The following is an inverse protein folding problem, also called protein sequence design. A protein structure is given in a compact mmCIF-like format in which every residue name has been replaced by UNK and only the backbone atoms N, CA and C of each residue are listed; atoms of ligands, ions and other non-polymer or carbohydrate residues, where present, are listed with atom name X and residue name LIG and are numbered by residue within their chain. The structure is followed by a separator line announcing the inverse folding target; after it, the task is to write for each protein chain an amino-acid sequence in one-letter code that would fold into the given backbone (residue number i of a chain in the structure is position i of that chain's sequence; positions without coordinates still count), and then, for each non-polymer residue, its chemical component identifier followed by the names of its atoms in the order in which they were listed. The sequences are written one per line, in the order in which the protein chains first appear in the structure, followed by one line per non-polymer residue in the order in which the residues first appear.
data_IF_389701291557
#
_entry.id   IF_389701291557
#
_cell.length_a   1.000
_cell.length_b   1.000
_cell.length_c   1.000
_cell.angle_alpha   90.00
_cell.angle_beta   90.00
_cell.angle_gamma   90.00
#
_symmetry.space_group_name_H-M   'P 1'
#
loop_
_entity.id
_entity.type
_entity.pdbx_description
1 polymer ?
#
# COMPACT_ATOMS: atom_id res chain seq x y z
N UNK A 1 6.34 -29.08 -3.59
CA UNK A 1 6.41 -28.44 -4.37
C UNK A 1 5.09 -27.26 -4.98
N UNK A 2 5.11 -26.89 -4.12
CA UNK A 2 3.86 -25.60 -3.60
C UNK A 2 4.40 -24.10 -3.84
N UNK A 3 5.63 -23.91 -4.38
CA UNK A 3 6.05 -22.58 -4.57
C UNK A 3 5.45 -21.88 -5.90
N UNK A 4 5.30 -22.61 -7.39
CA UNK A 4 5.46 -22.32 -8.25
C UNK A 4 3.88 -22.33 -8.95
N UNK A 5 2.53 -22.80 -8.54
CA UNK A 5 1.49 -22.48 -8.33
C UNK A 5 0.55 -20.78 -7.98
N UNK A 6 1.60 -20.16 -6.80
CA UNK A 6 1.00 -18.67 -6.80
C UNK A 6 1.93 -18.12 -7.87
N UNK A 7 2.83 -18.30 -7.94
CA UNK A 7 3.56 -16.99 -9.02
C UNK A 7 3.02 -16.66 -10.28
N UNK A 8 2.28 -18.02 -11.13
CA UNK A 8 1.84 -18.32 -12.48
C UNK A 8 0.53 -17.37 -12.16
N UNK A 9 -0.42 -17.50 -10.74
CA UNK A 9 -1.73 -16.42 -10.80
C UNK A 9 -1.32 -15.38 -10.68
N UNK A 10 -0.28 -14.92 -9.88
CA UNK A 10 -0.03 -13.15 -9.83
C UNK A 10 0.24 -12.83 -11.42
N UNK A 11 0.99 -13.35 -12.23
CA UNK A 11 1.56 -13.36 -13.64
C UNK A 11 0.36 -13.04 -14.47
N UNK A 12 -0.58 -13.96 -14.37
CA UNK A 12 -2.07 -13.73 -15.01
C UNK A 12 -3.12 -12.71 -14.65
N UNK A 13 -3.05 -12.12 -13.38
CA UNK A 13 -3.68 -10.89 -12.69
C UNK A 13 -3.39 -9.56 -13.26
N UNK A 14 -1.82 -9.85 -13.13
CA UNK A 14 -0.94 -8.63 -13.79
C UNK A 14 -1.30 -8.35 -15.20
N UNK A 15 -1.18 -9.30 -16.04
CA UNK A 15 -2.03 -9.35 -17.60
C UNK A 15 -3.23 -8.77 -17.74
N UNK A 16 -4.47 -9.45 -16.83
CA UNK A 16 -5.62 -9.20 -17.09
C UNK A 16 -5.67 -7.32 -16.90
N UNK A 17 -4.98 -6.86 -15.64
CA UNK A 17 -4.89 -5.55 -15.10
C UNK A 17 -4.22 -4.79 -16.17
N UNK A 18 -3.02 -5.19 -17.03
CA UNK A 18 -2.89 -4.24 -18.45
C UNK A 18 -3.66 -4.00 -19.17
N UNK A 19 -4.15 -5.61 -19.68
CA UNK A 19 -5.47 -5.86 -20.72
C UNK A 19 -6.30 -4.16 -20.58
N UNK A 20 -7.15 -4.41 -19.24
CA UNK A 20 -8.03 -3.30 -18.56
C UNK A 20 -7.60 -1.67 -18.50
N UNK A 21 -6.28 -1.70 -17.93
CA UNK A 21 -5.72 -0.86 -18.11
C UNK A 21 -5.48 0.43 -19.82
N UNK A 22 -5.31 -0.73 -20.88
CA UNK A 22 -4.74 -0.29 -22.61
C UNK A 22 -6.58 -0.22 -22.53
N UNK A 23 -7.34 -1.13 -22.63
CA UNK A 23 -8.81 -1.05 -22.70
C UNK A 23 -9.46 0.33 -21.93
N UNK A 24 -9.26 0.91 -20.93
CA UNK A 24 -9.57 2.14 -20.46
C UNK A 24 -8.95 3.17 -21.04
N UNK A 25 -7.51 3.16 -21.44
CA UNK A 25 -7.16 4.27 -22.02
C UNK A 25 -7.46 4.45 -23.77
N UNK A 26 -8.17 3.78 -24.22
CA UNK A 26 -7.98 3.27 -25.72
C UNK A 26 -10.01 4.30 -25.31
N UNK A 27 -10.80 4.00 -24.69
CA UNK A 27 -11.69 4.58 -24.35
C UNK A 27 -11.89 5.93 -23.68
N UNK A 28 -11.06 6.35 -22.75
CA UNK A 28 -10.74 8.10 -22.81
C UNK A 28 -10.23 8.29 -23.87
N UNK A 29 -9.67 7.91 -25.01
CA UNK A 29 -8.98 8.93 -26.15
C UNK A 29 -10.55 8.68 -27.33
N UNK A 30 -11.11 7.78 -27.14
CA UNK A 30 -12.32 8.27 -27.81
C UNK A 30 -13.28 8.92 -27.22
N UNK A 31 -13.45 8.78 -25.70
CA UNK A 31 -14.38 10.09 -25.38
C UNK A 31 -13.74 11.80 -25.29
N UNK A 32 -12.51 11.68 -25.79
CA UNK A 32 -11.82 13.31 -25.83
C UNK A 32 -11.99 13.38 -27.24
N UNK A 33 -11.68 12.62 -27.92
CA UNK A 33 -12.41 12.86 -29.56
C UNK A 33 -13.74 13.35 -29.28
N UNK A 34 -14.52 12.37 -29.47
CA UNK A 34 -16.09 12.85 -29.04
C UNK A 34 -16.58 14.43 -28.42
N UNK A 35 -15.79 14.53 -27.78
CA UNK A 35 -15.75 15.67 -26.57
C UNK A 35 -15.44 17.11 -27.60
N UNK A 36 -14.43 16.90 -28.10
CA UNK A 36 -13.32 17.83 -28.83
C UNK A 36 -14.83 17.94 -30.28
N UNK A 37 -15.08 16.89 -31.20
CA UNK A 37 -15.89 16.78 -32.03
C UNK A 37 -17.20 17.57 -31.83
N UNK A 38 -17.73 17.54 -30.41
CA UNK A 38 -19.20 18.41 -29.90
C UNK A 38 -18.54 19.92 -29.29
N UNK A 39 -17.44 19.95 -28.90
CA UNK A 39 -16.95 21.39 -28.41
C UNK A 39 -17.28 22.20 -29.86
N UNK A 40 -16.42 21.51 -31.14
CA UNK A 40 -16.35 22.07 -32.68
C UNK A 40 -17.74 22.05 -33.36
N UNK A 41 -18.94 21.21 -32.80
CA UNK A 41 -20.24 21.47 -33.31
C UNK A 41 -21.08 22.50 -32.76
N UNK A 42 -20.68 22.74 -31.37
CA UNK A 42 -21.54 23.77 -30.28
C UNK A 42 -20.55 24.72 -30.61
N UNK A 43 -19.68 25.29 -31.44
CA UNK A 43 -18.37 26.44 -31.73
C UNK A 43 -19.32 26.84 -33.37
N UNK A 44 -19.46 25.65 -33.92
CA UNK A 44 -20.38 26.01 -35.00
C UNK A 44 -21.74 26.32 -34.88
N UNK A 45 -22.16 25.96 -33.89
CA UNK A 45 -23.75 26.32 -33.70
C UNK A 45 -23.66 27.99 -33.39
N UNK A 46 -22.90 28.30 -32.31
CA UNK A 46 -22.83 29.48 -31.77
C UNK A 46 -22.36 30.61 -32.60
N UNK A 47 -21.49 30.19 -33.56
CA UNK A 47 -20.83 30.92 -34.91
C UNK A 47 -22.56 31.56 -35.80
N UNK A 48 -23.06 30.25 -36.34
CA UNK A 48 -24.05 30.31 -37.03
C UNK A 48 -25.50 30.94 -35.66
N UNK A 49 -25.44 31.09 -34.97
CA UNK A 49 -26.49 31.79 -34.12
C UNK A 49 -25.86 33.93 -34.03
N UNK A 50 -24.61 33.66 -34.27
CA UNK A 50 -24.19 35.02 -33.85
C UNK A 50 -24.30 35.64 -35.22
N UNK A 51 -23.87 35.11 -36.41
CA UNK A 51 -24.45 34.90 -38.45
C UNK A 51 -25.92 35.50 -38.34
N UNK A 52 -26.46 34.71 -37.85
CA UNK A 52 -27.83 35.72 -37.85
C UNK A 52 -28.55 36.42 -36.73
N UNK A 53 -27.85 36.35 -36.04
CA UNK A 53 -28.39 37.54 -35.15
C UNK A 53 -27.61 38.74 -35.85
N UNK A 54 -26.56 38.72 -36.26
CA UNK A 54 -25.99 40.13 -36.97
C UNK A 54 -26.72 40.46 -38.16
N UNK A 55 -27.21 39.77 -38.64
CA UNK A 55 -28.49 39.55 -40.12
C UNK A 55 -29.79 40.07 -39.63
N UNK A 56 -29.83 39.90 -38.49
CA UNK A 56 -31.37 40.48 -37.60
C UNK A 56 -31.14 42.20 -36.76
N UNK A 57 -29.67 42.38 -36.79
CA UNK A 57 -29.48 43.19 -36.06
C UNK A 57 -29.74 44.93 -36.35
N UNK A 58 -30.34 45.27 -37.92
CA UNK A 58 -30.69 46.21 -38.72
C UNK A 58 -31.76 46.27 -38.56
N UNK A 59 -32.50 46.35 -37.10
CA UNK A 59 -33.90 47.28 -36.55
C UNK A 59 -33.52 47.44 -35.51
N UNK A 60 -33.45 48.76 -35.02
CA UNK A 60 -33.71 49.66 -34.12
C UNK A 60 -35.43 49.60 -33.15
N UNK A 61 -35.04 49.48 -31.96
CA UNK A 61 -36.41 49.77 -31.11
C UNK A 61 -36.29 49.26 -29.76
N UNK A 62 -36.36 50.59 -28.65
CA UNK A 62 -36.42 49.74 -27.15
C UNK A 62 -37.48 49.28 -26.26
N UNK A 63 -37.20 48.68 -25.64
CA UNK A 63 -37.99 48.25 -24.26
C UNK A 63 -39.78 49.27 -24.26
N UNK A 64 -40.46 48.17 -24.29
CA UNK A 64 -41.51 48.59 -23.91
C UNK A 64 -42.56 47.28 -23.09
N UNK A 65 -42.30 47.35 -21.71
CA UNK A 65 -42.91 46.50 -20.80
C UNK A 65 -44.22 46.86 -21.25
N UNK A 66 -45.11 46.28 -21.35
CA UNK A 66 -46.65 46.25 -21.50
C UNK A 66 -46.94 45.02 -21.30
N UNK A 67 -47.79 45.19 -19.90
CA UNK A 67 -48.58 44.50 -19.23
C UNK A 67 -49.70 45.14 -19.88
N UNK A 68 -50.95 44.15 -21.08
CA UNK A 68 -51.69 44.09 -21.67
C UNK A 68 -52.80 43.43 -20.27
N UNK A 69 -53.16 44.30 -19.60
CA UNK A 69 -54.59 43.82 -18.89
C UNK A 69 -55.64 43.45 -19.91
N UNK A 70 -56.45 42.73 -19.66
CA UNK A 70 -57.79 42.40 -20.72
C UNK A 70 -58.32 43.52 -20.35
N UNK A 71 -58.13 44.70 -20.93
CA UNK A 71 -59.06 45.36 -20.49
C UNK A 71 -60.39 45.00 -21.99
N UNK A 72 -61.39 44.36 -21.45
CA UNK A 72 -62.51 44.02 -22.59
C UNK A 72 -63.72 45.27 -22.33
N UNK A 73 -63.02 46.09 -23.46
CA UNK A 73 -63.88 47.42 -23.22
C UNK A 73 -65.16 46.85 -24.18
N UNK A 74 -66.19 46.71 -23.62
CA UNK A 74 -67.52 46.73 -24.59
C UNK A 74 -67.24 48.42 -25.08
N UNK A 75 -66.46 48.28 -26.29
CA UNK A 75 -67.02 49.85 -27.64
C UNK A 75 -68.41 48.84 -27.82
N UNK A 76 -69.65 49.87 -27.27
CA UNK A 76 -70.66 49.97 -27.54
C UNK A 76 -70.50 51.09 -28.85
N UNK A 77 -70.74 50.16 -30.29
CA UNK A 77 -70.75 50.94 -31.58
C UNK A 77 -72.14 52.10 -31.35
N UNK A 78 -71.88 53.35 -30.93
CA UNK A 78 -73.04 54.07 -30.64
C UNK A 78 -73.32 54.42 -32.96
N UNK A 79 -74.39 54.02 -32.83
CA UNK A 79 -74.56 54.19 -34.49
C UNK A 79 -75.04 55.74 -33.87
N UNK A 80 -74.11 56.57 -34.57
CA UNK A 80 -75.06 58.18 -34.63
C UNK A 80 -75.94 58.03 -36.02
N UNK A 81 -77.24 57.62 -35.82
CA UNK A 81 -78.05 58.00 -36.87
C UNK A 81 -77.99 59.92 -37.25
N UNK A 82 -77.04 59.77 -37.71
CA UNK A 82 -77.13 60.99 -38.67
C UNK A 82 -77.97 61.04 -39.74
N UNK A 83 -79.63 61.29 -39.68
CA UNK A 83 -80.53 61.34 -39.92
C UNK A 83 -80.77 62.75 -41.03
N UNK A 84 -79.91 62.44 -42.33
CA UNK A 84 -80.46 63.37 -43.17
C UNK A 84 -80.18 62.60 -44.58
N UNK A 85 -81.40 61.97 -44.61
CA UNK A 85 -81.85 61.04 -45.67
C UNK A 85 -82.19 61.90 -47.12
N UNK A 86 -81.64 63.22 -46.93
CA UNK A 86 -82.13 63.84 -48.32
C UNK A 86 -80.56 64.57 -49.18
N UNK A 87 -79.74 63.48 -49.67
CA UNK A 87 -78.89 63.55 -50.52
C UNK A 87 -79.62 62.63 -51.35
N UNK A 88 -79.94 63.29 -52.26
CA UNK A 88 -80.24 63.39 -53.96
C UNK A 88 -80.12 61.78 -54.39
N UNK A 89 -80.40 60.99 -54.71
CA UNK A 89 -80.06 59.63 -54.74
C UNK A 89 -79.43 59.27 -55.97
N UNK A 90 -79.97 60.30 -57.17
CA UNK A 90 -79.52 59.79 -58.45
C UNK A 90 -78.65 61.38 -58.61
N UNK A 91 -77.64 60.87 -59.64
CA UNK A 91 -76.63 61.92 -59.98
C UNK A 91 -77.07 62.89 -60.74
N UNK A 92 -76.63 63.93 -61.39
CA UNK A 92 -76.94 65.09 -61.66
C UNK A 92 -77.66 64.85 -62.82
N UNK A 93 -76.95 64.14 -63.65
CA UNK A 93 -77.46 63.56 -65.27
C UNK A 93 -78.48 62.96 -65.33
N UNK A 94 -78.82 62.00 -63.65
CA UNK A 94 -80.09 60.86 -63.81
C UNK A 94 -81.40 61.49 -63.56
N UNK A 95 -80.75 62.63 -62.81
CA UNK A 95 -82.16 63.27 -62.41
C UNK A 95 -82.99 64.11 -63.68
N UNK A 96 -82.17 64.45 -64.82
CA UNK A 96 -83.20 64.65 -66.03
C UNK A 96 -83.37 63.67 -67.05
N UNK A 97 -83.65 62.55 -66.88
CA UNK A 97 -84.26 61.03 -67.23
C UNK A 97 -85.79 60.91 -67.26
N UNK A 98 -86.13 60.16 -67.97
CA UNK A 98 -87.74 59.79 -67.80
C UNK A 98 -87.55 58.88 -66.16
N UNK A 99 -88.69 58.66 -65.79
CA UNK A 99 -89.33 57.91 -64.19
C UNK A 99 -88.54 56.66 -64.53
N UNK A 100 -89.39 56.24 -65.97
CA UNK A 100 -89.04 54.68 -66.01
C UNK A 100 -87.35 54.51 -66.42
N UNK A 101 -86.64 55.11 -66.53
CA UNK A 101 -84.96 55.19 -66.96
C UNK A 101 -84.30 55.67 -65.78
N UNK A 102 -85.12 56.86 -64.98
CA UNK A 102 -84.20 56.60 -63.72
C UNK A 102 -84.88 55.23 -62.84
N UNK A 103 -85.79 54.60 -62.78
CA UNK A 103 -86.30 53.25 -61.99
C UNK A 103 -85.30 52.31 -62.29
N UNK A 104 -84.88 52.14 -63.76
CA UNK A 104 -83.98 51.58 -64.34
C UNK A 104 -82.69 51.35 -63.72
N UNK A 105 -81.85 52.61 -63.75
CA UNK A 105 -80.59 53.15 -62.96
C UNK A 105 -80.29 52.47 -61.78
N UNK A 106 -81.43 52.87 -60.91
CA UNK A 106 -81.79 53.13 -59.52
C UNK A 106 -82.01 51.22 -59.02
N UNK A 107 -82.47 50.09 -60.08
CA UNK A 107 -82.67 48.97 -59.85
C UNK A 107 -80.93 48.48 -60.27
N UNK A 108 -80.27 48.99 -61.16
CA UNK A 108 -78.86 49.06 -61.80
C UNK A 108 -78.19 48.99 -60.08
N UNK A 109 -77.77 50.18 -59.77
CA UNK A 109 -76.87 50.89 -58.45
C UNK A 109 -77.60 49.77 -57.17
N UNK A 110 -78.67 49.43 -57.14
CA UNK A 110 -79.26 48.48 -56.48
C UNK A 110 -78.72 47.14 -56.78
N UNK A 111 -78.32 46.58 -57.68
CA UNK A 111 -77.88 44.91 -58.04
C UNK A 111 -76.39 45.61 -57.78
N UNK A 112 -75.56 46.55 -58.20
CA UNK A 112 -74.20 46.67 -58.11
C UNK A 112 -73.66 47.11 -56.22
N UNK A 113 -74.61 47.82 -55.42
CA UNK A 113 -74.23 48.02 -54.19
C UNK A 113 -74.70 46.58 -53.33
N UNK A 114 -75.62 45.55 -54.09
CA UNK A 114 -75.92 44.08 -53.26
C UNK A 114 -74.53 43.11 -54.04
N UNK A 115 -74.43 43.13 -54.97
CA UNK A 115 -72.83 42.04 -55.58
C UNK A 115 -71.54 42.94 -54.74
N UNK A 116 -71.91 44.25 -54.56
CA UNK A 116 -70.74 44.91 -53.38
C UNK A 116 -70.53 44.30 -52.06
N UNK A 117 -71.80 44.40 -51.56
CA UNK A 117 -71.95 43.65 -51.04
C UNK A 117 -71.99 42.10 -49.97
N UNK A 118 -72.24 41.49 -51.40
CA UNK A 118 -72.19 39.94 -51.06
C UNK A 118 -69.79 40.08 -51.79
N UNK A 119 -69.42 40.44 -52.18
CA UNK A 119 -68.31 40.24 -52.24
C UNK A 119 -67.46 40.81 -50.63
N UNK A 120 -68.32 41.70 -50.44
CA UNK A 120 -67.73 42.05 -49.20
C UNK A 120 -67.53 41.22 -47.92
N UNK A 121 -69.23 40.80 -48.13
CA UNK A 121 -69.49 40.10 -46.76
C UNK A 121 -68.84 38.41 -47.32
N UNK A 122 -68.50 37.77 -48.45
CA UNK A 122 -67.38 36.94 -48.56
C UNK A 122 -65.79 37.00 -48.50
N UNK A 123 -65.81 38.39 -48.09
CA UNK A 123 -64.55 38.38 -47.84
C UNK A 123 -63.85 38.60 -46.31
N UNK A 124 -65.07 39.41 -46.13
CA UNK A 124 -65.27 39.19 -44.35
C UNK A 124 -65.27 37.65 -44.05
N UNK A 125 -66.26 36.82 -44.55
CA UNK A 125 -66.15 35.39 -44.03
C UNK A 125 -64.73 34.94 -44.30
N UNK A 126 -63.82 35.07 -45.18
CA UNK A 126 -62.55 34.57 -45.61
C UNK A 126 -61.49 35.43 -44.73
N UNK A 127 -61.92 36.33 -44.13
CA UNK A 127 -61.00 37.01 -42.85
C UNK A 127 -61.84 36.48 -41.65
N UNK A 128 -62.35 35.41 -41.35
CA UNK A 128 -63.13 35.42 -39.80
C UNK A 128 -62.57 34.25 -40.30
N UNK A 129 -62.31 33.48 -41.01
CA UNK A 129 -61.91 31.55 -41.39
C UNK A 129 -60.47 31.93 -40.95
N UNK A 130 -59.67 32.70 -41.78
CA UNK A 130 -58.32 33.02 -41.33
C UNK A 130 -58.03 33.43 -40.10
N UNK A 131 -58.62 34.08 -39.34
CA UNK A 131 -58.60 34.69 -38.16
C UNK A 131 -58.64 33.43 -37.13
N UNK A 132 -60.02 32.87 -36.89
CA UNK A 132 -60.33 31.09 -36.85
C UNK A 132 -59.40 30.17 -36.91
N UNK A 133 -58.36 30.07 -38.08
CA UNK A 133 -57.36 28.97 -37.92
C UNK A 133 -56.41 29.79 -37.57
N UNK A 134 -55.71 31.07 -37.52
CA UNK A 134 -54.62 31.69 -36.93
C UNK A 134 -54.30 31.67 -35.29
N UNK A 135 -55.65 31.96 -34.96
CA UNK A 135 -56.07 31.82 -33.69
C UNK A 135 -55.97 30.39 -33.13
N UNK A 136 -55.82 29.52 -33.72
CA UNK A 136 -56.12 27.66 -33.02
C UNK A 136 -54.48 28.11 -33.26
N UNK A 137 -53.45 28.10 -34.53
CA UNK A 137 -52.19 27.99 -34.16
C UNK A 137 -51.17 28.54 -33.60
N UNK A 138 -51.99 29.82 -32.96
CA UNK A 138 -51.12 30.41 -31.66
C UNK A 138 -51.72 29.80 -30.28
N UNK A 139 -52.95 28.90 -30.67
CA UNK A 139 -53.32 28.32 -29.11
C UNK A 139 -52.15 26.75 -29.40
N UNK A 140 -52.17 26.13 -30.65
CA UNK A 140 -51.19 25.08 -30.47
C UNK A 140 -49.75 25.78 -30.35
N UNK A 141 -49.12 26.89 -30.76
CA UNK A 141 -48.00 26.96 -30.28
C UNK A 141 -47.80 27.31 -29.16
N UNK A 142 -48.52 28.40 -28.45
CA UNK A 142 -48.29 28.50 -27.18
C UNK A 142 -48.27 27.49 -25.79
N UNK A 143 -49.28 26.42 -26.56
CA UNK A 143 -49.67 24.63 -25.65
C UNK A 143 -47.81 24.17 -25.89
N UNK A 144 -47.03 24.43 -27.07
CA UNK A 144 -46.07 23.30 -27.43
C UNK A 144 -45.07 24.42 -26.70
N UNK A 145 -45.02 25.43 -26.15
CA UNK A 145 -43.93 26.52 -26.02
C UNK A 145 -44.18 25.94 -24.49
N UNK A 146 -45.56 26.17 -24.04
CA UNK A 146 -45.29 25.54 -22.75
C UNK A 146 -44.56 24.29 -22.13
N UNK A 147 -45.36 23.55 -22.94
CA UNK A 147 -44.71 21.91 -23.00
C UNK A 147 -42.76 22.16 -23.03
N UNK A 148 -42.33 22.58 -23.67
CA UNK A 148 -41.15 23.10 -24.20
C UNK A 148 -40.02 23.40 -22.90
N UNK A 149 -40.89 24.41 -22.58
CA UNK A 149 -40.56 24.78 -21.34
C UNK A 149 -40.15 24.20 -19.86
N UNK A 150 -41.39 23.51 -19.67
CA UNK A 150 -41.66 22.37 -18.47
C UNK A 150 -40.46 21.23 -19.27
N UNK A 151 -40.40 20.87 -20.21
CA UNK A 151 -38.47 19.66 -20.17
C UNK A 151 -37.33 20.61 -20.19
N UNK A 152 -37.35 22.13 -20.68
CA UNK A 152 -36.24 22.43 -20.39
C UNK A 152 -35.70 22.22 -18.87
N UNK A 153 -36.76 22.93 -18.50
CA UNK A 153 -36.34 22.84 -16.80
C UNK A 153 -36.43 21.66 -16.04
N UNK A 154 -37.07 20.53 -16.51
CA UNK A 154 -36.82 19.56 -15.63
C UNK A 154 -35.61 19.30 -16.47
N UNK A 155 -34.64 19.11 -17.69
CA UNK A 155 -33.10 18.81 -18.07
C UNK A 155 -32.31 19.66 -17.62
N UNK A 156 -32.55 21.04 -17.05
CA UNK A 156 -31.67 21.82 -16.66
C UNK A 156 -31.45 21.19 -15.30
N UNK A 157 -32.50 21.17 -14.29
CA UNK A 157 -32.43 19.81 -12.77
C UNK A 157 -31.74 18.93 -12.69
N UNK A 158 -31.66 18.23 -14.09
CA UNK A 158 -31.76 17.05 -13.83
C UNK A 158 -29.68 16.65 -14.05
N UNK A 159 -29.62 17.77 -15.50
CA UNK A 159 -27.92 18.39 -15.37
C UNK A 159 -27.31 19.10 -14.51
N UNK A 160 -27.62 19.49 -13.51
CA UNK A 160 -27.39 19.92 -12.24
C UNK A 160 -27.07 19.32 -10.86
N UNK A 161 -28.03 17.81 -10.89
CA UNK A 161 -27.70 17.21 -10.47
C UNK A 161 -26.68 16.10 -10.53
N UNK A 162 -26.72 15.64 -12.07
CA UNK A 162 -25.37 15.15 -12.06
C UNK A 162 -24.11 15.63 -12.02
N UNK A 163 -24.07 17.16 -12.39
CA UNK A 163 -22.97 18.00 -12.14
C UNK A 163 -22.18 17.85 -10.92
N UNK A 164 -23.32 17.96 -9.77
CA UNK A 164 -22.94 17.93 -8.09
C UNK A 164 -22.89 16.74 -8.13
N UNK A 165 -23.00 15.29 -8.75
CA UNK A 165 -22.77 13.88 -8.43
C UNK A 165 -21.49 13.69 -9.14
N UNK A 166 -20.75 13.87 -10.27
CA UNK A 166 -19.52 13.76 -10.32
C UNK A 166 -18.82 14.64 -10.21
N UNK A 167 -18.67 15.84 -9.52
CA UNK A 167 -18.37 16.68 -8.77
C UNK A 167 -17.50 16.13 -7.33
N UNK A 168 -18.79 15.23 -6.52
CA UNK A 168 -18.69 14.17 -5.69
C UNK A 168 -18.06 13.61 -5.53
N UNK A 169 -18.32 12.47 -6.59
CA UNK A 169 -17.59 11.71 -7.22
C UNK A 169 -15.76 11.84 -8.01
N UNK A 170 -15.72 13.05 -8.18
CA UNK A 170 -14.59 13.78 -8.34
C UNK A 170 -13.51 13.91 -6.93
N UNK A 171 -14.26 14.38 -5.92
CA UNK A 171 -13.54 14.67 -4.85
C UNK A 171 -13.07 13.25 -3.91
N UNK A 172 -14.11 12.55 -4.73
CA UNK A 172 -13.59 10.39 -3.77
C UNK A 172 -12.82 9.94 -4.25
N UNK A 173 -12.64 10.37 -5.52
CA UNK A 173 -11.29 9.89 -6.45
C UNK A 173 -10.16 10.82 -6.22
N UNK A 174 -10.17 11.77 -5.77
CA UNK A 174 -8.86 13.00 -5.15
C UNK A 174 -8.45 11.94 -4.00
N UNK A 175 -9.18 11.97 -2.76
CA UNK A 175 -9.13 11.44 -1.78
C UNK A 175 -8.08 9.89 -1.78
N UNK A 176 -9.19 9.44 -2.73
CA UNK A 176 -8.49 7.78 -2.38
C UNK A 176 -7.27 8.00 -3.26
N UNK A 177 -6.72 8.85 -3.99
CA UNK A 177 -5.44 8.92 -4.93
C UNK A 177 -4.64 9.68 -3.99
N UNK A 178 -5.01 10.09 -3.28
CA UNK A 178 -4.10 10.76 -2.10
C UNK A 178 -3.94 10.07 -0.96
N UNK A 179 -4.69 8.95 -0.51
CA UNK A 179 -4.61 8.05 0.35
C UNK A 179 -3.56 6.84 0.07
N UNK A 180 -3.86 6.68 -1.72
CA UNK A 180 -3.55 5.19 -2.02
C UNK A 180 -1.42 6.12 -2.42
N UNK A 181 -1.60 7.18 -2.35
CA UNK A 181 0.11 8.09 -2.24
C UNK A 181 0.63 7.95 -0.75
N UNK A 182 -0.30 8.39 -0.37
CA UNK A 182 0.58 8.03 1.99
C UNK A 182 0.41 6.43 1.92
N UNK A 183 -0.55 5.69 1.80
CA UNK A 183 0.10 4.11 2.21
C UNK A 183 1.02 3.78 1.24
N UNK A 184 1.32 3.78 -0.15
CA UNK A 184 2.37 3.53 -0.54
C UNK A 184 3.87 3.86 -0.13
N UNK A 185 3.98 5.38 0.16
CA UNK A 185 5.34 5.92 0.60
C UNK A 185 5.08 5.31 2.17
N UNK A 186 3.97 5.31 2.84
CA UNK A 186 4.29 4.00 4.18
C UNK A 186 4.90 2.57 3.73
N UNK A 187 4.41 1.87 2.78
CA UNK A 187 4.94 0.87 2.74
C UNK A 187 6.36 0.34 1.80
N UNK A 188 7.14 1.53 1.10
CA UNK A 188 7.98 1.96 0.57
C UNK A 188 8.64 2.27 2.12
N UNK A 189 8.43 2.78 2.97
CA UNK A 189 9.40 3.58 4.36
C UNK A 189 9.42 1.98 5.19
N UNK A 190 8.38 1.37 5.60
CA UNK A 190 8.39 0.05 6.43
C UNK A 190 9.32 -1.30 5.42
N UNK A 191 9.42 -1.05 4.22
CA UNK A 191 10.48 -2.42 3.33
C UNK A 191 11.84 -1.59 3.44
N UNK A 192 12.25 -0.14 3.47
CA UNK A 192 13.54 0.49 4.38
C UNK A 192 13.79 -0.30 5.72
N UNK A 193 12.99 -0.02 6.60
CA UNK A 193 12.99 -0.34 7.92
C UNK A 193 13.61 -1.89 8.36
N UNK A 194 12.29 -2.44 7.42
CA UNK A 194 12.69 -3.90 7.47
C UNK A 194 14.06 -4.44 7.01
N UNK A 195 14.42 -3.87 5.68
CA UNK A 195 15.93 -4.29 4.86
C UNK A 195 16.85 -3.85 6.22
N UNK A 196 16.96 -2.91 6.74
CA UNK A 196 17.51 -1.93 8.06
C UNK A 196 18.22 -3.21 9.35
N UNK A 197 16.41 -3.67 9.51
CA UNK A 197 16.70 -4.50 11.20
C UNK A 197 16.93 -5.87 10.44
N UNK A 198 16.73 -6.32 8.85
CA UNK A 198 17.43 -7.88 8.56
C UNK A 198 19.25 -7.68 8.69
N UNK A 199 19.64 -6.56 7.71
CA UNK A 199 20.98 -6.17 8.39
C UNK A 199 21.42 -6.47 9.57
N UNK A 200 20.64 -5.18 10.77
CA UNK A 200 21.18 -5.39 11.89
C UNK A 200 21.34 -7.30 12.88
N UNK A 201 20.34 -7.84 12.38
CA UNK A 201 20.07 -8.98 12.70
C UNK A 201 20.80 -10.10 12.46
N UNK A 202 21.24 -9.83 11.09
CA UNK A 202 22.53 -10.33 10.75
C UNK A 202 23.51 -10.49 11.09
N UNK A 203 23.99 -9.11 11.65
CA UNK A 203 25.47 -8.60 12.14
C UNK A 203 25.39 -8.71 13.50
N UNK A 204 24.62 -8.70 14.16
CA UNK A 204 23.96 -9.53 15.88
C UNK A 204 24.32 -11.08 15.94
N UNK A 205 23.66 -11.54 14.95
CA UNK A 205 23.90 -12.81 15.03
C UNK A 205 25.33 -13.59 14.28
N UNK A 206 26.11 -12.63 13.45
CA UNK A 206 27.47 -12.84 13.50
C UNK A 206 28.28 -12.83 14.88
N UNK A 207 27.80 -11.53 14.99
CA UNK A 207 28.78 -11.07 16.72
C UNK A 207 27.92 -12.65 17.86
N UNK A 208 27.38 -13.00 17.85
CA UNK A 208 26.96 -14.13 18.93
C UNK A 208 27.76 -15.36 18.22
N UNK A 209 27.52 -15.52 16.94
CA UNK A 209 27.97 -16.76 16.58
C UNK A 209 29.79 -16.69 16.99
N UNK A 210 30.77 -15.39 16.75
CA UNK A 210 31.80 -15.74 17.29
C UNK A 210 32.06 -15.68 18.74
N UNK A 211 30.95 -15.38 19.77
CA UNK A 211 31.44 -15.45 21.15
C UNK A 211 30.74 -16.44 21.31
N UNK A 212 30.10 -17.44 20.94
CA UNK A 212 29.80 -18.88 20.90
C UNK A 212 31.12 -19.78 20.78
N UNK A 213 31.74 -19.66 19.84
CA UNK A 213 32.86 -20.23 19.28
C UNK A 213 34.26 -19.84 19.59
N UNK A 214 34.29 -18.92 20.85
CA UNK A 214 35.12 -18.50 21.74
C UNK A 214 34.57 -19.27 22.69
N UNK A 215 33.48 -19.31 23.36
CA UNK A 215 33.19 -19.60 24.56
C UNK A 215 33.35 -21.51 24.79
N UNK A 216 32.92 -21.85 23.73
CA UNK A 216 33.63 -23.72 23.09
C UNK A 216 34.81 -23.83 23.04
N UNK A 217 35.70 -22.48 22.71
CA UNK A 217 37.17 -23.07 22.48
C UNK A 217 37.79 -22.98 24.06
N UNK A 218 37.36 -22.12 24.93
CA UNK A 218 37.87 -21.48 26.54
C UNK A 218 37.10 -23.52 27.24
N UNK A 219 35.78 -23.40 26.69
CA UNK A 219 35.69 -24.57 27.75
C UNK A 219 36.40 -25.69 27.11
N UNK A 220 36.67 -26.03 25.77
CA UNK A 220 37.50 -27.12 25.61
C UNK A 220 39.00 -26.59 26.23
N UNK A 221 39.35 -25.78 26.25
CA UNK A 221 40.70 -25.18 27.03
C UNK A 221 40.92 -25.69 28.31
N UNK A 222 39.84 -25.52 28.96
CA UNK A 222 39.75 -25.82 30.48
C UNK A 222 39.72 -27.30 30.01
N UNK A 223 38.46 -28.20 30.02
CA UNK A 223 38.84 -29.21 29.74
C UNK A 223 40.27 -30.10 29.40
N UNK A 224 40.58 -29.76 28.66
CA UNK A 224 42.65 -30.02 28.25
C UNK A 224 43.04 -29.62 29.64
N UNK A 225 43.42 -28.62 29.96
CA UNK A 225 44.04 -28.69 31.39
C UNK A 225 43.75 -29.12 32.44
N UNK A 226 42.70 -29.27 32.61
CA UNK A 226 41.83 -30.21 33.74
C UNK A 226 41.70 -31.66 33.59
N UNK A 227 42.15 -32.40 32.34
CA UNK A 227 42.77 -33.50 32.05
C UNK A 227 44.39 -33.41 32.36
N UNK A 228 44.71 -33.02 31.77
CA UNK A 228 46.12 -32.61 31.96
C UNK A 228 46.78 -32.74 33.54
N UNK A 229 46.23 -31.57 34.36
CA UNK A 229 46.39 -31.35 35.77
C UNK A 229 46.17 -33.07 36.16
N UNK A 230 45.00 -33.33 36.12
CA UNK A 230 44.75 -34.90 36.65
C UNK A 230 45.93 -35.71 36.36
N UNK A 231 46.22 -35.81 34.95
CA UNK A 231 46.87 -37.10 34.63
C UNK A 231 48.37 -36.58 34.88
N UNK A 232 48.87 -35.60 35.66
CA UNK A 232 50.36 -34.66 36.12
C UNK A 232 50.17 -35.24 37.50
N UNK A 233 49.07 -35.20 38.50
CA UNK A 233 48.65 -35.21 39.78
C UNK A 233 48.84 -36.98 40.09
N UNK A 234 48.15 -37.98 39.24
CA UNK A 234 48.19 -39.04 38.98
C UNK A 234 49.63 -39.77 38.86
N UNK A 235 50.56 -39.39 38.29
CA UNK A 235 52.04 -39.66 37.42
C UNK A 235 52.66 -38.91 39.30
N UNK A 236 52.94 -37.92 39.60
CA UNK A 236 53.16 -37.40 40.41
C UNK A 236 52.53 -38.40 42.00
N UNK A 237 51.73 -39.01 42.19
CA UNK A 237 51.47 -40.24 43.26
C UNK A 237 51.52 -41.23 42.86
N UNK A 238 51.97 -41.81 41.80
CA UNK A 238 52.58 -42.55 41.33
C UNK A 238 54.48 -42.95 41.62
N UNK A 239 54.81 -41.75 41.16
CA UNK A 239 55.90 -41.26 41.91
C UNK A 239 56.38 -41.48 43.42
N UNK A 240 55.70 -41.03 44.06
CA UNK A 240 56.09 -40.76 45.59
C UNK A 240 55.37 -41.85 46.09
N UNK A 241 54.45 -43.04 45.44
CA UNK A 241 54.51 -44.08 46.39
C UNK A 241 55.67 -45.27 45.12
N UNK A 242 55.76 -45.16 44.49
CA UNK A 242 57.64 -45.82 44.18
C UNK A 242 58.56 -45.03 44.88
N UNK A 243 58.66 -44.00 45.22
CA UNK A 243 59.59 -43.51 46.37
C UNK A 243 59.63 -44.20 48.21
N UNK A 244 58.34 -43.78 48.25
CA UNK A 244 57.89 -44.58 49.60
C UNK A 244 58.13 -45.98 49.61
N UNK A 245 57.86 -47.01 48.57
CA UNK A 245 58.83 -48.44 48.50
C UNK A 245 59.77 -48.22 48.61
N UNK A 246 60.46 -47.71 47.80
CA UNK A 246 61.74 -47.78 47.91
C UNK A 246 62.89 -47.09 49.18
N UNK A 247 62.52 -46.17 49.73
CA UNK A 247 62.43 -45.74 50.98
C UNK A 247 62.28 -47.18 52.43
N UNK A 248 61.04 -47.63 52.20
CA UNK A 248 61.30 -48.42 53.26
C UNK A 248 61.97 -49.76 52.96
N UNK A 249 62.46 -49.84 51.73
CA UNK A 249 63.19 -50.90 51.52
C UNK A 249 64.46 -50.29 51.69
N UNK A 250 65.05 -49.35 51.34
CA UNK A 250 66.16 -48.78 52.18
C UNK A 250 66.55 -48.94 53.64
N UNK A 251 65.71 -48.49 54.05
CA UNK A 251 65.03 -48.39 55.26
C UNK A 251 65.45 -49.90 56.21
N UNK A 252 65.14 -51.18 55.87
CA UNK A 252 65.02 -52.51 55.79
C UNK A 252 66.36 -52.99 55.69
N UNK A 253 66.47 -52.61 54.82
CA UNK A 253 68.32 -53.13 54.73
C UNK A 253 69.64 -52.41 55.22
N UNK A 254 68.96 -51.12 55.51
CA UNK A 254 69.60 -50.54 56.55
C UNK A 254 70.16 -51.10 57.83
N UNK A 255 68.79 -51.21 58.51
CA UNK A 255 68.42 -52.16 59.10
C UNK A 255 68.84 -53.64 59.56
N UNK A 256 69.09 -54.00 59.08
CA UNK A 256 69.68 -55.79 58.52
C UNK A 256 71.34 -55.33 58.36
N UNK A 257 71.78 -54.43 57.48
CA UNK A 257 73.65 -54.33 57.68
C UNK A 257 73.49 -53.83 59.50
N UNK A 258 72.89 -53.20 59.86
CA UNK A 258 73.09 -52.37 61.52
C UNK A 258 73.03 -54.05 62.34
N UNK A 259 72.33 -54.49 61.95
CA UNK A 259 72.27 -55.67 63.03
C UNK A 259 73.48 -56.94 62.05
N UNK A 260 73.59 -57.05 61.07
CA UNK A 260 75.20 -57.98 60.44
C UNK A 260 76.25 -57.45 61.65
N UNK A 261 77.09 -56.03 61.45
CA UNK A 261 77.51 -55.10 61.45
C UNK A 261 77.95 -55.43 63.39
N UNK A 262 76.65 -55.32 64.56
CA UNK A 262 76.36 -55.83 65.77
C UNK A 262 76.82 -57.19 65.80
N UNK A 263 76.36 -57.87 65.20
CA UNK A 263 76.62 -59.43 65.18
C UNK A 263 78.30 -59.98 64.81
N UNK A 264 79.06 -59.04 63.93
CA UNK A 264 80.20 -59.36 63.58
C UNK A 264 81.23 -58.22 64.69
N UNK A 265 80.86 -57.16 65.09
CA UNK A 265 81.41 -56.70 66.61
C UNK A 265 81.68 -57.75 67.76
N UNK A 266 80.54 -58.27 68.40
CA UNK A 266 80.44 -59.31 69.26
C UNK A 266 80.88 -60.72 68.59
N UNK A 267 81.34 -61.09 67.54
CA UNK A 267 82.09 -62.29 67.23
C UNK A 267 84.16 -61.58 67.02
N UNK A 268 83.92 -60.33 66.89
CA UNK A 268 85.18 -60.30 66.86
C UNK A 268 85.94 -60.31 68.63
N UNK A 269 84.86 -59.83 69.11
CA UNK A 269 85.01 -60.08 70.57
C UNK A 269 85.41 -60.94 71.08
N UNK A 270 84.58 -62.41 70.92
CA UNK A 270 84.53 -63.92 71.53
C UNK A 270 86.00 -63.92 70.77
N UNK A 271 86.68 -63.87 69.51
CA UNK A 271 87.64 -64.21 68.77
C UNK A 271 88.55 -63.67 69.35
N UNK A 272 88.86 -62.43 69.68
CA UNK A 272 89.77 -61.46 70.69
C UNK A 272 90.00 -62.64 72.26
N UNK A 273 89.06 -62.68 73.17
CA UNK A 273 88.77 -63.61 74.00
C UNK A 273 89.66 -65.09 73.72
N UNK A 274 88.94 -65.51 72.49
CA UNK A 274 89.88 -66.79 72.17
C UNK A 274 91.18 -66.74 72.37
N UNK A 275 91.12 -65.89 71.36
CA UNK A 275 92.94 -65.79 71.09
C UNK A 275 94.59 -66.22 72.68
N UNK A 276 93.16 -64.86 73.18
CA UNK A 276 93.64 -64.27 74.67
C UNK A 276 94.07 -65.67 75.46
N UNK A 277 92.89 -66.28 75.25
CA UNK A 277 92.71 -67.35 76.28
C UNK A 277 93.89 -68.83 75.71
N UNK A 278 93.74 -68.59 74.41
CA UNK A 278 94.85 -69.55 73.72
C UNK A 278 96.31 -69.50 74.01
N UNK A 279 96.29 -68.10 73.91
CA UNK A 279 97.47 -67.61 74.34
C UNK A 279 98.23 -67.53 75.40
N UNK A 280 97.11 -67.35 76.47
CA UNK A 280 97.50 -68.14 78.32
C UNK A 280 97.66 -69.24 78.23
N UNK A 281 97.01 -70.45 77.70
CA UNK A 281 96.93 -72.30 77.85
C UNK A 281 98.56 -72.43 76.93
N UNK A 282 98.79 -71.94 76.03
CA UNK A 282 100.14 -72.35 75.49
C UNK A 282 101.53 -71.34 76.12
N UNK A 283 101.45 -70.10 76.42
CA UNK A 283 102.19 -69.87 77.70
C UNK A 283 101.98 -71.13 78.96
N UNK A 284 101.24 -71.69 79.68
CA UNK A 284 101.00 -72.30 80.59
C UNK A 284 101.72 -73.64 79.75
N UNK A 285 101.31 -74.29 78.81
CA UNK A 285 102.06 -75.59 78.81
C UNK A 285 103.54 -75.17 78.30
N UNK A 286 103.97 -74.55 77.56
CA UNK A 286 105.18 -74.36 77.83
C UNK A 286 105.88 -73.80 78.85
N UNK A 287 105.49 -73.44 80.08
CA UNK A 287 105.91 -73.28 81.77
C UNK A 287 105.95 -74.54 81.99
N UNK A 288 105.00 -75.69 81.59
CA UNK A 288 104.74 -77.36 82.49
C UNK A 288 105.70 -77.90 81.61
N UNK A 289 106.16 -77.75 80.52
CA UNK A 289 107.49 -78.61 79.50
C UNK A 289 108.55 -78.23 80.14
N UNK A 290 109.13 -76.85 80.45
CA UNK A 290 109.91 -76.29 80.92
C UNK A 290 109.95 -76.82 82.75
N UNK A 291 109.02 -76.87 83.17
CA UNK A 291 109.07 -77.93 84.52
C UNK A 291 109.06 -79.36 84.66
N UNK A 292 108.92 -79.74 83.74
CA UNK A 292 108.73 -81.12 83.56
C UNK A 292 110.41 -81.53 82.73
N UNK A 293 111.14 -80.58 82.13
CA UNK A 293 112.39 -80.60 82.22
C UNK A 293 113.24 -80.94 82.37
N UNK A 294 112.97 -79.61 83.68
CA UNK A 294 113.72 -79.46 85.24
C UNK A 294 113.65 -80.29 86.51
N UNK A 295 112.28 -81.30 86.11
CA UNK A 295 112.28 -82.52 86.90
C UNK A 295 113.05 -83.70 85.89
N UNK A 296 112.90 -84.07 84.83
CA UNK A 296 113.79 -85.28 83.39
C UNK A 296 115.27 -84.86 83.98
N UNK A 297 115.87 -83.31 84.17
CA UNK A 297 117.49 -82.93 84.76
C UNK A 297 117.45 -83.91 85.91
N UNK A 298 116.44 -83.99 86.82
CA UNK A 298 116.96 -84.83 88.37
C UNK A 298 116.83 -86.43 88.07
N UNK A 299 116.54 -87.09 86.96
CA UNK A 299 116.02 -88.28 86.58
C UNK A 299 116.94 -88.58 85.81
N UNK A 300 118.00 -88.33 84.88
CA UNK A 300 119.08 -89.22 84.56
C UNK A 300 120.58 -88.61 85.13
N UNK A 301 120.62 -89.94 85.92
CA UNK A 301 122.40 -90.13 86.48
C UNK A 301 123.33 -89.95 85.44
N UNK A 302 124.12 -90.05 85.74
CA UNK A 302 126.06 -89.42 84.88
C UNK A 302 125.86 -90.52 84.30
N UNK A 303 127.00 -90.38 83.36
CA UNK A 303 128.04 -91.33 82.78
C UNK A 303 129.27 -90.85 82.66
#
# INVERSE_FOLDING_TARGET
MLRGTLQSNSSSASRDLQAKEEQYRVLNAQLEERTAQLLKEADKVLQNAQVLNEKNGESQGPNNDSSIEKNVHDEQIHYEDNGNFDEDILPAPANKLSQKAQNRYLRAKVRVLQEEIQKMSSQLNNYHDDNARLTKLVQELEEERNRLHRVTTSHSAQVDKVKKSLNEARTHCDVLEAERNTLRKEGENTKRTMNQQAAELKSTTTRLQRALEETERLKQEMDKTRSSTRESVDSMKHSIEQLMTDNRRLERQKTELITAFKKQLRLIDVLRRQKMLIEASKCLQLTEEEFLKALDWQTTPPS
#
